data_IF_668960023850
#
_entry.id   IF_668960023850
#
_cell.length_a   1.000
_cell.length_b   1.000
_cell.length_c   1.000
_cell.angle_alpha   90.00
_cell.angle_beta   90.00
_cell.angle_gamma   90.00
#
_symmetry.space_group_name_H-M   'P 1'
#
loop_
_entity.id
_entity.type
_entity.pdbx_description
1 polymer ?
#
# COMPACT_ATOMS: atom_id res chain seq x y z
N UNK A 1 -59.77 -56.31 42.28
CA UNK A 1 -58.72 -57.57 41.56
C UNK A 1 -57.32 -56.16 41.63
N UNK A 2 -56.40 -56.44 42.38
CA UNK A 2 -55.11 -56.34 41.44
C UNK A 2 -54.37 -55.05 41.55
N UNK A 3 -53.61 -54.15 41.75
CA UNK A 3 -52.22 -54.37 42.73
C UNK A 3 -51.65 -53.45 43.10
N UNK A 4 -51.82 -53.03 44.14
CA UNK A 4 -50.58 -51.82 44.92
C UNK A 4 -49.36 -51.97 44.27
N UNK A 5 -48.13 -50.77 43.73
CA UNK A 5 -46.77 -50.48 44.24
C UNK A 5 -46.57 -49.12 44.06
N UNK A 6 -46.31 -49.14 45.20
CA UNK A 6 -45.37 -47.84 46.03
C UNK A 6 -44.04 -48.28 45.93
N UNK A 7 -43.26 -47.31 45.07
CA UNK A 7 -42.10 -47.34 45.60
C UNK A 7 -41.52 -46.20 44.34
N UNK A 8 -40.62 -45.00 44.98
CA UNK A 8 -39.74 -44.84 45.60
C UNK A 8 -39.15 -43.59 45.56
N UNK A 9 -38.85 -42.53 46.08
CA UNK A 9 -38.40 -40.93 45.96
C UNK A 9 -36.92 -41.34 45.91
N UNK A 10 -36.02 -40.38 45.20
CA UNK A 10 -34.82 -40.14 44.74
C UNK A 10 -34.14 -40.83 43.42
N UNK A 11 -34.70 -39.85 42.43
CA UNK A 11 -33.79 -39.63 41.54
C UNK A 11 -32.05 -38.68 41.88
N UNK A 12 -31.21 -39.23 42.23
CA UNK A 12 -29.86 -38.50 42.46
C UNK A 12 -29.46 -38.09 40.94
N UNK A 13 -29.24 -36.69 40.78
CA UNK A 13 -29.26 -35.88 39.52
C UNK A 13 -27.91 -36.15 39.80
N UNK A 14 -27.28 -37.03 38.81
CA UNK A 14 -25.47 -36.61 38.62
C UNK A 14 -25.70 -35.28 37.86
N UNK A 15 -25.31 -33.75 37.84
CA UNK A 15 -25.10 -33.21 37.62
C UNK A 15 -23.88 -33.92 36.82
N UNK A 16 -23.95 -33.75 35.30
CA UNK A 16 -22.70 -33.45 34.24
C UNK A 16 -22.72 -32.01 34.25
N UNK A 17 -21.52 -31.70 35.03
CA UNK A 17 -21.18 -30.02 34.53
C UNK A 17 -20.57 -30.00 33.20
N UNK A 18 -21.04 -29.74 31.91
CA UNK A 18 -20.08 -29.35 30.76
C UNK A 18 -20.36 -27.38 30.95
N UNK A 19 -19.53 -27.05 31.19
CA UNK A 19 -18.92 -26.03 31.15
C UNK A 19 -18.75 -25.63 29.39
N UNK A 20 -19.76 -25.66 28.60
CA UNK A 20 -19.47 -25.03 27.19
C UNK A 20 -20.27 -23.94 26.76
N UNK A 21 -20.53 -22.78 26.79
CA UNK A 21 -21.00 -21.79 26.22
C UNK A 21 -22.10 -21.66 25.43
N UNK A 22 -23.66 -21.12 25.04
CA UNK A 22 -24.68 -21.58 24.79
C UNK A 22 -24.12 -20.10 23.53
N UNK A 23 -23.62 -20.66 22.41
CA UNK A 23 -23.22 -19.92 21.33
C UNK A 23 -24.67 -20.81 20.15
N UNK A 24 -25.47 -19.29 19.55
CA UNK A 24 -26.75 -19.88 18.96
C UNK A 24 -25.94 -20.78 17.50
N UNK A 25 -26.55 -22.12 17.36
CA UNK A 25 -27.12 -22.69 15.91
C UNK A 25 -27.71 -22.05 15.25
N UNK A 26 -27.43 -21.67 14.01
CA UNK A 26 -28.33 -21.32 12.93
C UNK A 26 -27.87 -22.15 11.76
N UNK A 27 -28.63 -22.88 11.55
CA UNK A 27 -28.80 -23.27 9.99
C UNK A 27 -30.46 -22.97 9.62
N UNK A 28 -30.87 -23.28 8.35
CA UNK A 28 -30.59 -23.25 6.87
C UNK A 28 -31.06 -21.97 6.20
N UNK A 29 -30.52 -22.13 4.89
CA UNK A 29 -30.85 -21.52 3.39
C UNK A 29 -30.90 -20.54 2.96
N UNK A 30 -30.43 -19.29 1.86
CA UNK A 30 -30.57 -18.42 1.45
C UNK A 30 -29.66 -17.75 2.21
N UNK A 31 -28.93 -17.74 2.26
CA UNK A 31 -27.50 -16.67 3.58
C UNK A 31 -25.97 -17.34 2.23
N UNK A 32 -26.02 -16.47 1.06
CA UNK A 32 -24.77 -15.60 1.03
C UNK A 32 -24.64 -14.34 2.32
N UNK A 33 -24.09 -14.65 3.10
CA UNK A 33 -23.78 -14.16 4.55
C UNK A 33 -23.85 -12.98 3.88
N UNK A 34 -24.39 -12.67 5.29
CA UNK A 34 -24.72 -10.82 6.32
C UNK A 34 -23.06 -10.62 6.36
N UNK A 35 -22.26 -10.16 5.48
CA UNK A 35 -21.14 -10.12 5.74
C UNK A 35 -21.15 -8.61 6.44
N UNK A 36 -20.29 -8.10 7.50
CA UNK A 36 -20.40 -6.95 8.06
C UNK A 36 -19.38 -6.09 7.18
N UNK A 37 -20.00 -5.09 6.88
CA UNK A 37 -19.25 -4.24 5.82
C UNK A 37 -18.17 -3.08 6.68
N UNK A 38 -17.00 -2.71 6.43
CA UNK A 38 -16.25 -1.89 7.16
C UNK A 38 -17.01 -0.81 6.88
N UNK A 39 -16.61 0.09 8.25
CA UNK A 39 -16.81 1.27 8.42
C UNK A 39 -15.47 2.25 7.56
N UNK A 40 -15.49 3.61 6.99
CA UNK A 40 -14.02 4.24 6.98
C UNK A 40 -13.28 4.01 8.02
N UNK A 41 -13.49 4.12 9.72
CA UNK A 41 -12.55 4.40 10.67
C UNK A 41 -12.65 2.52 11.44
N UNK A 42 -13.23 1.97 10.26
CA UNK A 42 -12.70 0.32 10.72
C UNK A 42 -11.64 -0.39 9.77
N UNK A 43 -11.17 0.34 8.53
CA UNK A 43 -10.40 0.11 7.92
C UNK A 43 -8.84 0.00 8.45
N UNK A 44 -8.11 -0.78 7.63
CA UNK A 44 -6.22 -0.99 8.58
C UNK A 44 -6.05 0.37 8.38
N UNK A 45 -5.30 1.03 9.20
CA UNK A 45 -4.42 2.44 9.35
C UNK A 45 -3.12 1.83 9.14
N UNK A 46 -2.81 0.57 9.04
CA UNK A 46 -1.42 0.58 8.35
C UNK A 46 -1.30 -0.84 7.37
N UNK A 47 -0.01 -0.48 6.23
CA UNK A 47 0.17 -1.49 5.50
C UNK A 47 0.73 -2.98 6.27
N UNK A 48 1.25 -2.82 7.53
CA UNK A 48 1.96 -4.31 7.96
C UNK A 48 0.65 -5.13 8.87
N UNK A 49 -0.75 -4.33 8.56
CA UNK A 49 -2.20 -5.14 9.15
C UNK A 49 -1.70 -6.36 9.19
N UNK A 50 -1.82 -7.36 7.81
CA UNK A 50 -1.96 -8.47 7.16
C UNK A 50 -0.75 -9.37 7.47
N UNK A 51 0.63 -8.74 7.70
CA UNK A 51 1.37 -9.38 8.46
C UNK A 51 1.62 -9.75 9.78
N UNK A 52 0.94 -8.95 10.38
CA UNK A 52 0.86 -8.91 11.62
C UNK A 52 -0.27 -9.89 12.03
N UNK A 53 -1.27 -9.85 11.57
CA UNK A 53 -2.34 -10.84 11.41
C UNK A 53 -2.04 -12.18 11.30
N UNK A 54 -1.25 -12.64 10.18
CA UNK A 54 -0.01 -13.69 10.16
C UNK A 54 0.63 -14.21 11.11
N UNK A 55 1.29 -13.41 11.83
CA UNK A 55 1.60 -13.46 13.17
C UNK A 55 0.79 -14.16 14.14
N UNK A 56 -0.65 -14.04 14.52
CA UNK A 56 -1.45 -13.61 15.05
C UNK A 56 -1.39 -12.92 15.98
N UNK A 57 -1.44 -11.77 15.64
CA UNK A 57 -1.41 -10.72 17.02
C UNK A 57 -3.17 -10.47 16.91
N UNK A 58 -4.17 -10.88 16.33
CA UNK A 58 -5.27 -10.52 16.51
C UNK A 58 -5.49 -11.93 17.35
N UNK A 59 -5.05 -12.42 18.34
CA UNK A 59 -5.44 -13.70 18.99
C UNK A 59 -5.55 -12.73 20.03
N UNK A 60 -6.77 -12.77 20.63
CA UNK A 60 -6.89 -12.34 22.07
C UNK A 60 -5.96 -12.92 22.85
N UNK A 61 -5.20 -13.86 22.94
CA UNK A 61 -3.76 -14.02 24.31
C UNK A 61 -2.74 -13.16 23.58
N UNK A 62 -2.74 -12.45 22.12
CA UNK A 62 -1.34 -11.58 22.47
C UNK A 62 -1.41 -10.26 23.14
N UNK A 63 -0.72 -9.99 23.22
CA UNK A 63 -0.33 -8.75 24.24
C UNK A 63 -0.54 -7.61 22.78
N UNK A 64 -0.64 -7.94 21.95
CA UNK A 64 -0.64 -6.52 20.55
C UNK A 64 -2.26 -7.00 20.40
N UNK A 65 -3.24 -7.89 21.03
CA UNK A 65 -4.77 -7.91 20.26
C UNK A 65 -5.15 -6.52 20.52
N UNK A 66 -5.05 -5.65 21.51
CA UNK A 66 -5.52 -4.35 21.78
C UNK A 66 -5.26 -3.29 20.24
N UNK A 67 -3.80 -3.41 20.03
CA UNK A 67 -3.31 -2.50 18.98
C UNK A 67 -4.35 -2.74 18.13
N UNK A 68 -4.22 -4.55 17.76
CA UNK A 68 -4.96 -4.94 16.36
C UNK A 68 -5.97 -4.72 16.25
N UNK A 69 -7.09 -4.49 17.45
CA UNK A 69 -8.70 -3.93 17.27
C UNK A 69 -8.55 -2.71 17.40
N UNK A 70 -7.83 -2.17 17.57
CA UNK A 70 -8.01 -0.16 17.27
C UNK A 70 -7.20 0.24 15.55
N UNK A 71 -6.24 -0.43 15.39
CA UNK A 71 -5.55 -0.68 14.24
C UNK A 71 -5.86 -1.33 12.59
N UNK A 72 -6.06 -2.70 13.26
CA UNK A 72 -6.15 -3.55 12.34
C UNK A 72 -7.23 -4.51 11.94
N UNK A 73 -8.48 -3.35 11.89
CA UNK A 73 -9.71 -4.20 12.34
C UNK A 73 -10.61 -4.91 11.43
N UNK A 74 -10.26 -4.40 9.71
CA UNK A 74 -10.32 -5.50 8.69
C UNK A 74 -9.06 -6.88 8.35
N UNK A 75 -7.89 -6.67 8.80
CA UNK A 75 -7.26 -7.78 8.79
C UNK A 75 -7.50 -8.48 9.59
N UNK A 76 -8.16 -8.06 11.20
CA UNK A 76 -8.51 -9.27 12.19
C UNK A 76 -9.72 -10.15 11.49
N UNK A 77 -10.53 -9.73 10.37
CA UNK A 77 -11.24 -10.79 10.09
C UNK A 77 -13.16 -9.98 10.53
N UNK A 78 -13.08 -8.62 11.57
CA UNK A 78 -14.12 -7.99 12.23
C UNK A 78 -15.10 -7.55 11.39
N UNK A 79 -14.50 -6.88 10.28
CA UNK A 79 -15.23 -6.50 8.92
C UNK A 79 -15.07 -7.25 7.96
N UNK A 80 -15.27 -6.83 6.35
CA UNK A 80 -14.76 -7.03 5.43
C UNK A 80 -15.56 -5.97 4.11
N UNK A 81 -14.13 -5.95 3.89
CA UNK A 81 -13.96 -4.78 2.42
C UNK A 81 -14.44 -5.15 1.13
N UNK A 82 -14.84 -4.19 0.35
CA UNK A 82 -14.91 -4.63 -1.08
C UNK A 82 -13.97 -5.70 -1.85
N UNK A 83 -14.63 -7.13 -2.55
CA UNK A 83 -13.61 -8.04 -3.07
C UNK A 83 -13.14 -7.22 -4.24
N UNK A 84 -12.40 -7.68 -4.84
CA UNK A 84 -12.47 -7.41 -6.86
C UNK A 84 -13.84 -7.59 -7.41
N UNK A 85 -14.25 -8.18 -6.94
CA UNK A 85 -15.97 -8.55 -7.90
C UNK A 85 -17.15 -7.58 -7.82
N UNK A 86 -16.72 -7.04 -6.03
CA UNK A 86 -17.81 -6.36 -5.95
C UNK A 86 -17.67 -4.67 -6.12
N UNK A 87 -16.19 -4.25 -6.84
CA UNK A 87 -16.13 -3.11 -7.06
C UNK A 87 -16.61 -2.54 -8.01
N UNK A 88 -17.17 -1.20 -8.14
CA UNK A 88 -17.37 -0.73 -9.36
C UNK A 88 -17.49 -0.84 -11.07
N UNK A 89 -18.20 -2.15 -11.58
CA UNK A 89 -18.42 -2.62 -12.82
C UNK A 89 -18.03 -1.58 -14.20
N UNK A 90 -18.70 -0.03 -13.58
CA UNK A 90 -18.79 1.06 -15.03
C UNK A 90 -18.04 1.68 -14.20
N UNK A 91 -17.32 2.08 -12.93
CA UNK A 91 -16.52 3.15 -12.93
C UNK A 91 -16.76 4.85 -12.31
N UNK A 92 -16.35 5.70 -13.22
CA UNK A 92 -16.50 6.92 -13.41
C UNK A 92 -18.23 7.33 -13.31
N UNK A 93 -18.69 6.18 -14.25
CA UNK A 93 -20.29 6.35 -14.41
C UNK A 93 -20.95 6.20 -13.07
N UNK A 94 -20.33 5.49 -12.24
CA UNK A 94 -21.30 5.07 -10.95
C UNK A 94 -21.96 6.17 -10.39
N UNK A 95 -20.54 7.25 -9.99
CA UNK A 95 -20.99 8.28 -9.35
C UNK A 95 -22.27 9.17 -10.13
N UNK A 96 -22.06 9.38 -11.41
CA UNK A 96 -22.88 10.49 -11.80
C UNK A 96 -24.54 9.32 -11.93
N UNK A 97 -24.78 7.94 -11.91
CA UNK A 97 -25.89 7.23 -11.83
C UNK A 97 -26.28 7.47 -10.74
N UNK A 98 -25.46 7.22 -9.57
CA UNK A 98 -25.65 7.62 -8.24
C UNK A 98 -26.90 8.93 -7.93
N UNK A 99 -25.99 9.88 -8.48
CA UNK A 99 -26.48 11.44 -8.42
C UNK A 99 -28.01 11.62 -9.67
N UNK A 100 -28.14 10.92 -10.59
CA UNK A 100 -28.66 11.02 -11.45
C UNK A 100 -30.47 10.21 -10.85
N UNK A 101 -29.37 8.91 -10.48
CA UNK A 101 -31.47 7.67 -10.48
C UNK A 101 -31.16 7.35 -9.01
N UNK A 102 -30.07 7.54 -8.35
CA UNK A 102 -30.03 7.23 -6.78
C UNK A 102 -29.57 5.28 -6.72
N UNK A 103 -29.28 4.85 -5.85
CA UNK A 103 -29.04 3.63 -5.33
C UNK A 103 -30.15 2.88 -5.01
N UNK A 104 -31.14 2.51 -5.10
CA UNK A 104 -32.99 2.44 -4.84
C UNK A 104 -34.18 2.90 -5.62
N UNK A 105 -34.93 1.93 -5.44
CA UNK A 105 -36.18 1.70 -6.49
C UNK A 105 -36.39 1.30 -8.03
N UNK A 106 -36.23 1.80 -8.99
CA UNK A 106 -36.61 0.81 -10.10
C UNK A 106 -35.26 1.19 -11.25
N UNK A 107 -33.90 1.55 -10.64
CA UNK A 107 -33.15 1.15 -11.39
C UNK A 107 -31.99 0.59 -9.96
N UNK A 108 -32.49 -0.04 -8.85
CA UNK A 108 -31.50 -0.82 -7.92
C UNK A 108 -30.86 -2.09 -7.98
N UNK A 109 -31.70 -2.86 -8.77
CA UNK A 109 -30.95 -3.96 -9.14
C UNK A 109 -29.87 -3.77 -10.47
N UNK A 110 -29.94 -2.89 -11.31
CA UNK A 110 -28.39 -2.11 -12.25
C UNK A 110 -27.65 -2.06 -11.47
N UNK A 111 -27.79 -0.49 -10.64
CA UNK A 111 -27.00 -0.03 -9.95
C UNK A 111 -26.37 -1.40 -8.83
N UNK A 112 -27.00 -1.79 -7.96
CA UNK A 112 -26.22 -3.40 -7.58
C UNK A 112 -25.19 -4.06 -8.25
N UNK A 113 -25.64 -4.26 -9.56
CA UNK A 113 -25.21 -5.26 -10.46
C UNK A 113 -23.46 -4.60 -10.98
N UNK A 114 -23.64 -2.94 -11.15
CA UNK A 114 -22.99 -2.22 -11.60
C UNK A 114 -22.21 -1.45 -10.93
N UNK A 115 -22.66 -0.83 -9.70
CA UNK A 115 -22.18 0.02 -9.02
C UNK A 115 -22.25 0.21 -7.38
N UNK A 116 -21.75 -1.35 -7.02
CA UNK A 116 -22.15 -1.94 -5.57
C UNK A 116 -21.17 -1.35 -4.42
N UNK A 117 -19.93 -0.81 -5.21
CA UNK A 117 -19.40 -0.03 -3.80
C UNK A 117 -19.72 1.30 -3.83
N UNK A 118 -20.32 2.01 -4.92
CA UNK A 118 -21.08 3.51 -5.18
C UNK A 118 -21.86 3.69 -4.20
N UNK A 119 -22.86 2.25 -4.08
CA UNK A 119 -23.94 2.93 -3.35
C UNK A 119 -24.07 2.14 -2.12
N UNK A 120 -22.46 2.21 -1.33
CA UNK A 120 -22.46 1.87 -0.07
C UNK A 120 -22.65 0.48 0.11
N UNK A 121 -22.49 -0.85 -0.60
CA UNK A 121 -23.09 -2.60 -0.58
C UNK A 121 -21.48 -2.67 0.33
N UNK A 122 -20.87 -2.04 -0.03
CA UNK A 122 -19.37 -2.62 0.52
C UNK A 122 -18.75 -0.98 0.81
N UNK A 123 -17.46 -0.78 1.53
CA UNK A 123 -16.15 0.00 1.61
C UNK A 123 -14.93 -0.73 0.85
N UNK A 124 -14.80 0.48 -0.37
CA UNK A 124 -13.53 -0.24 -0.73
C UNK A 124 -12.54 -0.02 0.17
N UNK A 125 -11.99 -1.17 0.56
CA UNK A 125 -10.25 -0.56 1.25
C UNK A 125 -9.26 0.19 0.26
N UNK A 126 -8.46 0.75 1.26
CA UNK A 126 -7.59 1.32 0.66
C UNK A 126 -7.06 0.70 0.12
N UNK A 127 -6.99 0.79 -1.60
CA UNK A 127 -6.00 -0.21 -3.21
C UNK A 127 -4.87 -0.31 -2.00
N UNK A 128 -3.71 -1.37 -1.89
CA UNK A 128 -3.15 -1.16 -1.45
C UNK A 128 -1.99 -0.37 -1.82
N UNK A 129 -1.42 0.64 -1.25
CA UNK A 129 -0.62 2.17 -1.50
C UNK A 129 0.14 1.22 -2.28
N UNK A 130 0.62 1.25 -4.04
CA UNK A 130 1.49 0.76 -4.50
C UNK A 130 2.69 1.41 -3.72
N UNK A 131 3.58 0.49 -2.66
CA UNK A 131 5.14 0.79 -2.62
C UNK A 131 6.26 0.50 -2.96
N UNK A 132 7.03 1.54 -2.47
CA UNK A 132 8.47 0.79 -3.14
C UNK A 132 9.06 -0.34 -2.02
N UNK A 133 8.87 -1.44 -2.47
CA UNK A 133 9.91 -2.67 -1.37
C UNK A 133 11.15 -1.42 -1.36
N UNK A 134 11.99 -1.51 -0.18
CA UNK A 134 13.16 -0.22 0.30
C UNK A 134 13.94 -1.38 -0.42
N UNK A 135 14.69 -3.08 -0.28
CA UNK A 135 15.50 -3.28 -0.41
C UNK A 135 15.52 -3.59 -2.28
N UNK A 136 14.73 -3.51 -3.00
CA UNK A 136 14.53 -4.08 -3.91
C UNK A 136 15.40 -2.67 -4.70
N UNK A 137 14.84 -1.46 -4.17
CA UNK A 137 15.11 -0.46 -4.65
C UNK A 137 16.79 0.21 -4.15
N UNK A 138 16.75 -0.30 -2.88
CA UNK A 138 18.53 0.07 -2.65
C UNK A 138 19.51 -0.99 -3.87
N UNK A 139 19.02 -1.56 -3.76
CA UNK A 139 19.55 -3.42 -4.53
C UNK A 139 19.73 -2.41 -6.47
N UNK A 140 18.65 -1.77 -6.44
CA UNK A 140 19.02 -1.33 -7.90
C UNK A 140 19.92 -0.07 -7.88
N UNK A 141 19.78 0.72 -6.93
CA UNK A 141 20.63 1.92 -6.60
C UNK A 141 22.30 1.19 -6.39
N UNK A 142 22.13 0.26 -5.69
CA UNK A 142 23.56 0.19 -4.74
C UNK A 142 24.45 -0.63 -6.07
N UNK A 143 23.60 -1.50 -7.08
CA UNK A 143 24.06 -2.53 -8.50
C UNK A 143 25.15 -0.73 -8.92
N UNK A 144 24.21 -0.32 -9.32
CA UNK A 144 24.76 1.12 -10.25
C UNK A 144 25.91 1.99 -9.19
N UNK A 145 25.74 2.10 -8.23
CA UNK A 145 27.05 2.47 -7.40
C UNK A 145 28.26 1.86 -7.43
N UNK A 146 28.33 0.39 -7.39
CA UNK A 146 29.00 -0.57 -7.17
C UNK A 146 29.64 -0.46 -8.79
N UNK A 147 29.45 -0.23 -9.71
CA UNK A 147 30.13 0.36 -10.20
C UNK A 147 31.14 1.17 -10.53
N UNK A 148 30.43 2.50 -9.76
CA UNK A 148 31.35 3.94 -10.02
C UNK A 148 31.91 3.99 -8.30
N UNK A 149 32.69 2.50 -8.16
CA UNK A 149 33.11 2.68 -6.59
C UNK A 149 32.65 3.74 -5.29
N UNK A 150 31.47 3.77 -5.85
CA UNK A 150 30.43 4.42 -4.54
C UNK A 150 29.79 3.59 -3.33
N UNK A 151 29.97 3.94 -2.27
CA UNK A 151 29.82 2.96 -1.14
C UNK A 151 28.60 2.87 -1.36
N UNK A 152 27.66 1.95 -0.92
CA UNK A 152 26.74 1.38 -0.65
C UNK A 152 25.35 2.72 0.07
N UNK A 153 24.39 2.98 -0.45
CA UNK A 153 23.50 3.29 0.51
C UNK A 153 22.46 2.74 1.58
N UNK A 154 22.14 3.32 2.30
CA UNK A 154 21.19 2.65 3.84
C UNK A 154 19.97 3.39 3.63
N UNK A 155 18.96 2.24 3.63
CA UNK A 155 17.70 3.28 3.93
C UNK A 155 17.41 3.71 5.29
N UNK A 156 16.68 5.24 4.44
CA UNK A 156 16.07 6.18 5.95
C UNK A 156 14.67 6.40 5.86
N UNK A 157 13.71 5.42 6.37
CA UNK A 157 12.31 5.57 6.51
C UNK A 157 11.35 7.27 6.71
N UNK A 158 12.04 8.54 6.75
CA UNK A 158 12.34 9.22 7.06
C UNK A 158 11.86 10.01 6.06
N UNK A 159 13.23 9.65 5.13
CA UNK A 159 13.67 10.31 4.10
C UNK A 159 12.44 9.29 3.10
N UNK A 160 11.79 8.12 3.06
CA UNK A 160 10.71 7.81 2.64
C UNK A 160 9.57 7.99 2.40
N UNK A 161 9.22 8.78 4.10
CA UNK A 161 7.61 8.99 4.20
C UNK A 161 7.76 10.80 3.37
N UNK A 162 8.89 11.45 3.59
CA UNK A 162 9.28 12.94 2.89
C UNK A 162 8.63 12.07 1.37
N UNK A 163 9.79 11.40 0.77
CA UNK A 163 9.21 10.77 -0.84
C UNK A 163 7.92 10.69 -0.52
N UNK A 164 7.03 10.08 -0.16
CA UNK A 164 5.82 9.55 -0.59
C UNK A 164 4.60 10.77 -0.37
N UNK A 165 5.00 11.79 0.75
CA UNK A 165 4.08 13.15 0.73
C UNK A 165 4.44 13.75 -0.78
N UNK A 166 5.79 13.70 -0.97
CA UNK A 166 6.19 14.27 -2.15
C UNK A 166 5.19 13.92 -3.54
N UNK A 167 5.62 12.09 -3.63
CA UNK A 167 4.79 11.81 -4.12
C UNK A 167 3.35 11.51 -4.97
N UNK A 168 2.75 11.77 -3.62
CA UNK A 168 1.26 12.29 -3.70
C UNK A 168 0.69 13.82 -4.15
N UNK A 169 1.66 14.64 -3.89
CA UNK A 169 1.41 15.85 -4.27
C UNK A 169 1.52 15.69 -6.01
N UNK A 170 2.70 15.11 -6.79
CA UNK A 170 2.96 15.18 -8.33
C UNK A 170 1.69 14.55 -8.37
N UNK A 171 1.33 13.33 -8.35
CA UNK A 171 -0.11 12.84 -8.18
C UNK A 171 -1.32 13.22 -9.25
N UNK A 172 -1.33 14.34 -7.54
CA UNK A 172 -2.76 15.19 -7.40
C UNK A 172 -2.83 16.08 -8.65
N UNK A 173 -1.28 16.37 -8.89
CA UNK A 173 -1.50 17.85 -9.59
C UNK A 173 -1.27 17.28 -11.16
N UNK A 174 -0.82 15.86 -11.09
CA UNK A 174 0.21 15.79 -12.86
C UNK A 174 0.57 16.44 -13.14
N UNK A 175 2.05 17.10 -12.38
CA UNK A 175 3.20 17.17 -12.77
C UNK A 175 4.20 16.87 -12.38
N UNK A 176 5.38 16.86 -13.14
CA UNK A 176 6.58 16.12 -12.68
C UNK A 176 7.48 17.93 -12.20
N UNK A 177 7.27 18.32 -11.11
CA UNK A 177 8.46 19.09 -10.63
C UNK A 177 9.17 18.86 -9.13
N UNK A 178 10.42 19.34 -9.03
CA UNK A 178 10.99 19.14 -7.75
C UNK A 178 10.37 19.99 -6.35
N UNK A 179 10.85 19.25 -5.85
CA UNK A 179 10.26 19.69 -4.12
C UNK A 179 11.14 21.02 -3.73
N UNK A 180 10.74 22.44 -3.27
CA UNK A 180 11.49 23.62 -3.08
C UNK A 180 11.70 23.08 -1.37
N UNK A 181 12.78 24.20 -1.15
CA UNK A 181 12.98 24.33 0.33
C UNK A 181 13.06 23.25 1.00
N UNK A 182 13.89 22.06 0.52
CA UNK A 182 14.41 20.61 0.68
C UNK A 182 15.93 20.96 1.00
N UNK A 183 16.51 19.85 1.90
CA UNK A 183 18.04 20.06 2.34
C UNK A 183 18.61 18.90 1.50
N UNK A 184 17.74 17.75 1.38
CA UNK A 184 17.76 16.40 0.59
C UNK A 184 17.72 16.85 -0.85
N UNK A 185 18.53 15.90 -1.43
CA UNK A 185 18.66 15.74 -2.80
C UNK A 185 17.35 14.75 -3.33
N UNK A 186 16.78 15.06 -4.81
CA UNK A 186 15.79 14.41 -5.24
C UNK A 186 16.06 14.05 -6.87
N UNK A 187 15.58 12.83 -6.98
CA UNK A 187 15.10 12.34 -8.23
C UNK A 187 13.75 12.07 -8.29
N UNK A 188 13.31 12.33 -9.78
CA UNK A 188 11.29 12.24 -9.83
C UNK A 188 11.51 11.08 -11.22
N UNK A 189 10.63 10.32 -11.29
CA UNK A 189 10.64 9.67 -12.12
C UNK A 189 8.37 9.67 -12.38
N UNK A 190 8.32 9.85 -13.48
CA UNK A 190 7.17 9.68 -13.95
C UNK A 190 6.76 8.70 -15.39
N UNK A 191 5.97 7.37 -15.11
CA UNK A 191 5.57 6.35 -16.36
C UNK A 191 3.95 5.86 -16.43
N UNK A 192 3.77 6.02 -18.04
CA UNK A 192 2.24 5.55 -17.88
C UNK A 192 2.30 4.01 -18.45
N UNK A 193 1.78 3.45 -18.00
CA UNK A 193 1.60 1.81 -18.65
C UNK A 193 0.57 1.33 -18.17
N UNK A 194 0.33 -0.06 -18.99
CA UNK A 194 -0.85 -0.77 -18.45
C UNK A 194 -0.33 -1.43 -17.07
N UNK A 195 0.38 -1.32 -16.43
CA UNK A 195 0.87 -1.93 -14.90
C UNK A 195 2.24 -0.66 -14.14
N UNK A 196 2.39 -0.55 -13.15
CA UNK A 196 2.80 0.22 -11.88
C UNK A 196 4.03 0.53 -12.05
N UNK A 197 4.69 1.02 -12.54
CA UNK A 197 6.61 1.42 -12.58
C UNK A 197 6.88 0.64 -11.33
N UNK A 198 8.06 0.10 -11.19
CA UNK A 198 8.80 0.19 -10.16
C UNK A 198 9.93 1.59 -9.74
N UNK A 199 10.78 1.50 -8.05
CA UNK A 199 11.73 1.99 -8.02
C UNK A 199 12.02 1.86 -8.91
N UNK A 200 13.19 0.41 -9.44
CA UNK A 200 13.93 -0.25 -9.97
C UNK A 200 13.70 0.25 -11.69
N UNK A 201 12.78 0.12 -12.08
CA UNK A 201 12.25 1.29 -13.39
C UNK A 201 13.04 2.63 -13.57
N UNK A 202 12.64 2.94 -12.25
CA UNK A 202 12.95 4.86 -12.23
C UNK A 202 14.50 4.88 -12.24
N UNK A 203 15.12 3.94 -11.32
CA UNK A 203 16.65 4.10 -10.91
C UNK A 203 17.37 3.70 -12.16
N UNK A 204 16.54 2.62 -13.64
CA UNK A 204 17.64 2.28 -15.01
C UNK A 204 17.22 3.41 -15.59
N UNK A 205 16.09 3.90 -15.55
CA UNK A 205 15.58 5.37 -16.31
C UNK A 205 17.03 6.48 -15.52
N UNK A 206 17.24 7.04 -14.62
CA UNK A 206 17.88 7.94 -14.11
C UNK A 206 19.35 7.97 -14.04
N UNK A 207 19.90 6.30 -14.55
CA UNK A 207 21.16 5.99 -14.62
C UNK A 207 21.83 6.03 -16.44
N UNK A 208 20.79 5.57 -17.11
CA UNK A 208 21.12 5.53 -18.47
C UNK A 208 20.97 7.02 -18.55
N UNK A 209 21.04 8.00 -18.09
CA UNK A 209 21.66 9.58 -18.39
C UNK A 209 23.05 9.43 -18.43
N UNK A 210 23.81 8.40 -17.92
CA UNK A 210 24.94 8.04 -17.80
C UNK A 210 25.88 8.46 -19.68
N UNK A 211 25.04 7.88 -20.46
CA UNK A 211 25.46 7.97 -22.03
C UNK A 211 25.66 9.69 -22.55
N UNK A 212 25.08 10.75 -21.52
CA UNK A 212 25.21 12.04 -21.36
C UNK A 212 26.53 12.73 -20.89
N UNK A 213 27.09 11.92 -19.82
CA UNK A 213 27.94 12.14 -18.99
C UNK A 213 29.02 12.63 -19.40
N UNK A 214 30.00 13.62 -19.68
CA UNK A 214 30.96 13.33 -20.11
C UNK A 214 31.98 13.72 -18.56
N UNK A 215 32.70 12.39 -18.68
CA UNK A 215 33.73 12.39 -17.40
C UNK A 215 34.97 13.16 -17.11
N UNK A 216 35.16 13.87 -18.47
CA UNK A 216 36.53 15.05 -18.96
C UNK A 216 35.97 16.62 -18.42
N UNK A 217 35.01 16.50 -18.68
CA UNK A 217 34.32 17.53 -18.02
C UNK A 217 33.52 17.53 -17.45
N UNK A 218 33.38 16.76 -16.14
CA UNK A 218 32.78 16.81 -14.66
C UNK A 218 31.37 18.19 -14.12
N UNK A 219 30.22 18.01 -14.35
CA UNK A 219 29.48 19.13 -13.92
C UNK A 219 27.76 18.71 -14.34
N UNK A 220 27.12 19.65 -13.40
CA UNK A 220 26.14 19.77 -13.68
C UNK A 220 25.26 19.77 -15.01
N UNK A 221 24.23 18.76 -15.48
CA UNK A 221 23.63 19.33 -17.10
C UNK A 221 21.87 18.74 -16.27
N UNK A 222 21.10 19.31 -17.29
CA UNK A 222 19.61 19.00 -17.02
C UNK A 222 19.55 17.29 -17.87
N UNK A 223 20.77 16.76 -18.63
CA UNK A 223 20.63 15.69 -18.94
C UNK A 223 21.03 14.54 -18.00
N UNK A 224 21.90 14.70 -17.27
CA UNK A 224 22.64 14.15 -16.32
C UNK A 224 22.66 14.11 -15.02
N UNK A 225 21.61 15.10 -14.62
CA UNK A 225 21.77 15.08 -13.01
C UNK A 225 20.71 13.75 -12.05
N UNK A 226 20.39 13.41 -12.97
CA UNK A 226 19.56 11.93 -12.23
C UNK A 226 20.56 10.89 -12.12
N UNK A 227 21.60 10.69 -13.13
CA UNK A 227 22.72 9.64 -12.94
C UNK A 227 23.07 10.34 -11.66
N UNK A 228 24.00 11.61 -11.94
CA UNK A 228 24.73 11.83 -11.18
C UNK A 228 24.44 12.04 -9.70
N UNK A 229 22.86 12.11 -9.50
CA UNK A 229 22.44 11.50 -8.00
C UNK A 229 22.99 10.72 -7.16
N UNK A 230 22.35 9.26 -7.91
CA UNK A 230 21.95 7.96 -8.17
C UNK A 230 23.48 7.64 -7.44
N UNK A 231 24.63 7.67 -8.70
CA UNK A 231 25.82 7.19 -8.11
C UNK A 231 27.03 8.48 -7.44
N UNK A 232 26.12 9.36 -6.44
CA UNK A 232 27.21 10.78 -5.89
C UNK A 232 27.77 9.88 -4.48
N UNK A 233 28.86 9.99 -4.43
CA UNK A 233 29.56 9.07 -3.35
C UNK A 233 29.55 9.67 -2.05
N UNK A 234 29.73 10.66 -1.97
CA UNK A 234 29.09 11.00 -0.55
C UNK A 234 27.71 10.73 0.11
N UNK A 235 27.04 10.90 -0.62
CA UNK A 235 25.67 10.35 -0.46
C UNK A 235 25.68 9.21 0.07
N UNK A 236 24.84 9.10 1.33
CA UNK A 236 25.10 7.88 2.38
C UNK A 236 23.64 7.03 2.42
N UNK A 237 22.56 7.73 2.42
CA UNK A 237 21.42 7.28 3.15
C UNK A 237 19.99 7.77 1.78
N UNK A 238 19.47 6.63 1.79
CA UNK A 238 17.93 6.74 0.59
C UNK A 238 16.83 6.80 1.32
N UNK A 239 15.81 7.30 0.96
CA UNK A 239 14.47 6.96 0.79
C UNK A 239 13.73 7.16 -0.52
N UNK A 240 12.98 6.10 -0.72
CA UNK A 240 12.23 6.37 -1.90
C UNK A 240 10.76 6.20 -1.83
N UNK A 241 9.80 6.46 -2.33
CA UNK A 241 8.38 5.80 -2.45
C UNK A 241 7.73 6.34 -3.84
N UNK A 242 6.44 5.61 -4.29
CA UNK A 242 5.78 5.74 -5.56
C UNK A 242 4.45 6.00 -5.07
N UNK A 243 3.23 6.61 -6.01
CA UNK A 243 1.99 6.93 -5.95
C UNK A 243 1.71 6.74 -7.57
N UNK A 244 0.25 5.77 -7.82
CA UNK A 244 -0.19 5.71 -8.61
C UNK A 244 -1.63 6.80 -9.30
N UNK A 245 -1.76 7.01 -10.32
CA UNK A 245 -2.58 7.03 -10.95
C UNK A 245 -3.63 6.09 -11.79
N UNK A 246 -4.49 5.61 -11.98
CA UNK A 246 -5.60 4.87 -12.73
C UNK A 246 -6.67 5.55 -13.88
N UNK A 247 -5.56 6.25 -14.79
CA UNK A 247 -6.80 6.65 -15.69
C UNK A 247 -8.14 5.85 -16.00
N UNK A 248 -9.65 6.29 -16.83
CA UNK A 248 -10.63 5.73 -17.00
C UNK A 248 -10.62 4.36 -18.63
N UNK A 249 -9.18 4.45 -18.34
CA UNK A 249 -8.67 4.02 -20.04
C UNK A 249 -8.23 2.68 -19.90
N UNK A 250 -7.50 2.53 -18.14
CA UNK A 250 -7.06 1.55 -17.63
C UNK A 250 -5.62 1.85 -17.44
N UNK A 251 -4.90 3.06 -18.27
CA UNK A 251 -3.64 3.62 -18.02
C UNK A 251 -3.21 4.05 -16.70
N UNK A 252 -2.25 3.14 -16.15
CA UNK A 252 -2.07 3.57 -14.64
C UNK A 252 -0.65 4.66 -15.55
N UNK A 253 -0.80 5.64 -14.57
CA UNK A 253 0.26 6.71 -14.03
C UNK A 253 0.85 6.46 -12.97
N UNK A 254 2.14 6.50 -13.04
CA UNK A 254 3.13 6.16 -12.15
C UNK A 254 4.31 7.17 -11.29
N UNK A 255 4.04 7.90 -10.48
CA UNK A 255 5.37 8.67 -10.12
C UNK A 255 6.09 8.47 -8.71
N UNK A 256 7.67 8.31 -8.88
CA UNK A 256 8.49 7.91 -8.20
C UNK A 256 9.20 8.61 -8.04
N UNK A 257 9.28 8.97 -6.29
CA UNK A 257 10.13 10.13 -5.74
C UNK A 257 11.24 9.08 -4.79
N UNK A 258 12.74 9.63 -5.11
CA UNK A 258 13.70 9.34 -4.53
C UNK A 258 14.63 10.60 -3.89
N UNK A 259 14.59 10.28 -2.68
CA UNK A 259 15.25 11.14 -1.63
C UNK A 259 16.67 11.27 -1.39
N UNK A 260 17.61 11.85 -1.09
CA UNK A 260 18.86 11.18 -1.42
C UNK A 260 19.78 12.21 0.29
N UNK A 261 19.89 11.45 1.22
CA UNK A 261 21.10 12.73 1.88
C UNK A 261 22.60 11.81 2.50
N UNK A 262 23.32 13.12 2.48
CA UNK A 262 23.37 13.93 2.34
C UNK A 262 23.26 14.41 0.48
N UNK A 263 22.53 15.56 0.34
CA UNK A 263 22.24 15.77 -1.37
C UNK A 263 23.57 16.06 -2.06
N UNK A 264 23.37 15.31 -3.08
CA UNK A 264 24.36 14.94 -4.32
C UNK A 264 24.18 16.52 -5.16
N UNK A 265 24.98 16.57 -6.21
CA UNK A 265 25.09 17.55 -7.02
C UNK A 265 25.34 19.16 -6.65
N UNK A 266 25.80 19.16 -5.81
CA UNK A 266 26.57 20.13 -4.97
C UNK A 266 27.94 20.76 -6.34
N UNK A 267 27.39 22.26 -6.97
CA UNK A 267 28.12 22.52 -7.53
C UNK A 267 29.39 22.47 -7.29
N UNK A 268 30.88 22.53 -8.29
CA UNK A 268 32.05 22.28 -8.00
C UNK A 268 32.51 21.19 -7.37
N UNK A 269 31.44 20.31 -6.76
CA UNK A 269 31.83 18.49 -6.23
C UNK A 269 32.06 17.34 -6.85
N UNK A 270 31.48 17.93 -8.35
CA UNK A 270 31.26 16.30 -9.17
C UNK A 270 32.57 15.68 -9.76
N UNK A 271 33.64 16.01 -9.85
CA UNK A 271 34.94 15.24 -10.38
C UNK A 271 35.20 14.64 -9.20
N UNK A 272 35.23 14.55 -7.51
CA UNK A 272 34.65 14.06 -6.60
C UNK A 272 34.20 12.99 -6.23
N UNK A 273 33.19 12.93 -6.77
CA UNK A 273 31.68 12.22 -6.32
C UNK A 273 31.05 11.33 -7.28
N UNK A 274 31.77 11.76 -8.55
CA UNK A 274 31.10 11.08 -9.90
C UNK A 274 32.04 10.91 -10.88
N UNK A 275 32.57 9.33 -10.49
CA UNK A 275 33.67 8.64 -11.46
C UNK A 275 33.44 7.64 -12.23
N UNK A 276 34.10 7.22 -13.27
CA UNK A 276 33.86 6.90 -14.23
C UNK A 276 33.73 5.06 -14.02
N UNK A 277 32.63 4.13 -14.41
CA UNK A 277 32.89 3.15 -14.15
C UNK A 277 34.25 1.88 -13.73
N UNK A 278 34.52 1.71 -12.73
CA UNK A 278 36.06 0.40 -12.62
C UNK A 278 35.36 -0.37 -13.99
N UNK A 279 37.20 -0.46 -14.35
CA UNK A 279 37.46 -1.16 -15.37
C UNK A 279 37.56 -2.90 -14.86
#
# INVERSE_FOLDING_TARGET
>A
MISILFIGLYLVTFQVTCEGAPGPKIIIQNDVEKRAICAENQMDKSSGCPQWEGKGFCSQNSKYYQFMMGNCYASCGRCQPCTANEIDKKGSYCTMWKKNYGCTGGMEQFMRKNCYATCGHCIMAPTPIPQVDPDACLQAHNEKRALHGAPALVWDNKLAQDAKNWADHLASTGRLVHAKNIAEGENLYSGSSGFVKSCSDAVKSWYNEIKFYDFDNPGFSFATGHFTAVVWKSTTKLGAALTKIVSDNGITHTYVVARYSPAGNVIGRFAANVKPKSS
#
